data_IF_530321543557
#
_entry.id   IF_530321543557
#
_cell.length_a   1.000
_cell.length_b   1.000
_cell.length_c   1.000
_cell.angle_alpha   90.00
_cell.angle_beta   90.00
_cell.angle_gamma   90.00
#
_symmetry.space_group_name_H-M   'P 1'
#
loop_
_entity.id
_entity.type
_entity.pdbx_description
1 polymer ?
#
# COMPACT_ATOMS: atom_id res chain seq x y z
N UNK A 1 13.23 -23.49 0.17
CA UNK A 1 13.28 -21.90 -0.13
C UNK A 1 13.95 -22.20 -1.63
N UNK A 2 13.73 -21.00 -2.53
CA UNK A 2 14.80 -21.07 -4.23
C UNK A 2 15.22 -19.67 -3.51
N UNK A 3 16.78 -19.63 -4.00
CA UNK A 3 17.92 -18.30 -4.30
C UNK A 3 17.88 -17.95 -5.59
N UNK A 4 17.69 -16.62 -5.86
CA UNK A 4 18.55 -16.24 -7.10
C UNK A 4 18.59 -15.37 -7.23
N UNK A 5 18.69 -14.36 -8.50
CA UNK A 5 18.74 -12.63 -8.49
C UNK A 5 17.48 -11.93 -9.17
N UNK A 6 16.95 -11.08 -8.73
CA UNK A 6 15.82 -10.36 -9.34
C UNK A 6 16.27 -9.83 -10.77
N UNK A 7 15.73 -9.98 -11.92
CA UNK A 7 15.72 -9.18 -12.91
C UNK A 7 14.99 -8.42 -13.29
N UNK A 8 15.44 -7.36 -12.53
CA UNK A 8 15.20 -5.87 -13.02
C UNK A 8 16.61 -5.11 -12.83
N UNK A 9 16.45 -3.92 -12.58
CA UNK A 9 17.60 -2.78 -12.34
C UNK A 9 18.28 -3.35 -11.07
N UNK A 10 19.60 -2.84 -10.56
CA UNK A 10 20.28 -3.63 -9.34
C UNK A 10 20.71 -5.01 -9.08
N UNK A 11 20.02 -6.07 -9.91
CA UNK A 11 19.57 -7.19 -9.92
C UNK A 11 20.04 -8.03 -8.34
N UNK A 12 18.86 -7.53 -7.31
CA UNK A 12 19.32 -7.89 -6.09
C UNK A 12 18.82 -9.80 -5.70
N UNK A 13 19.77 -9.39 -5.02
CA UNK A 13 19.10 -11.13 -4.03
C UNK A 13 18.30 -11.52 -3.38
N UNK A 14 17.51 -12.79 -4.01
CA UNK A 14 16.07 -12.76 -3.64
C UNK A 14 16.15 -14.23 -2.90
N UNK A 15 15.60 -14.45 -2.10
CA UNK A 15 14.76 -15.31 -1.56
C UNK A 15 13.60 -15.80 -1.97
N UNK A 16 12.93 -16.84 -2.63
CA UNK A 16 11.82 -16.97 -2.24
C UNK A 16 11.04 -18.21 -2.05
N UNK A 17 10.63 -17.79 -0.43
CA UNK A 17 9.86 -18.72 0.40
C UNK A 17 8.38 -19.36 0.31
N UNK A 18 8.73 -20.97 -0.25
CA UNK A 18 7.26 -21.59 -0.39
C UNK A 18 6.83 -21.47 1.45
N UNK A 19 5.95 -21.34 1.61
CA UNK A 19 4.99 -21.52 3.43
C UNK A 19 4.15 -22.42 2.98
N UNK A 20 3.83 -24.10 2.26
CA UNK A 20 2.95 -24.42 1.91
C UNK A 20 2.99 -25.68 3.18
N UNK A 21 4.57 -25.93 3.43
CA UNK A 21 4.73 -26.74 4.66
C UNK A 21 3.69 -26.34 5.86
N UNK A 22 3.57 -25.09 6.07
CA UNK A 22 3.31 -24.19 7.42
C UNK A 22 1.75 -24.39 7.26
N UNK A 23 1.12 -24.90 6.28
CA UNK A 23 -0.39 -25.08 6.30
C UNK A 23 -1.23 -25.87 6.78
N UNK A 24 -0.80 -27.40 7.49
CA UNK A 24 -0.99 -27.97 8.32
C UNK A 24 -0.78 -27.08 9.66
N UNK A 25 0.08 -26.84 10.24
CA UNK A 25 0.39 -26.09 11.68
C UNK A 25 -0.03 -24.65 11.54
N UNK A 26 -1.21 -24.24 10.65
CA UNK A 26 -1.97 -22.63 10.58
C UNK A 26 -2.51 -22.59 12.05
N UNK A 27 -2.99 -23.15 12.64
CA UNK A 27 -3.33 -23.29 13.99
C UNK A 27 -2.63 -22.82 15.49
N UNK A 28 -1.25 -23.63 14.99
CA UNK A 28 -0.64 -23.13 15.70
C UNK A 28 0.34 -22.05 15.56
N UNK A 29 0.24 -21.72 14.71
CA UNK A 29 0.81 -19.94 14.23
C UNK A 29 -0.17 -19.10 14.43
N UNK A 30 -1.33 -19.28 14.47
CA UNK A 30 -2.16 -18.37 14.75
C UNK A 30 -2.73 -18.18 15.86
N UNK A 31 -1.97 -19.00 17.02
CA UNK A 31 -2.62 -19.18 18.50
C UNK A 31 -1.14 -18.45 18.75
N UNK A 32 0.30 -18.95 18.41
CA UNK A 32 1.00 -17.69 18.77
C UNK A 32 0.88 -16.62 18.78
N UNK A 33 0.28 -16.00 17.44
CA UNK A 33 0.29 -14.43 17.63
C UNK A 33 -0.53 -14.22 18.52
N UNK A 34 -1.89 -14.91 18.76
CA UNK A 34 -2.70 -14.78 19.87
C UNK A 34 -1.81 -14.53 20.98
N UNK A 35 -1.50 -15.83 21.38
CA UNK A 35 -0.30 -16.06 22.90
C UNK A 35 0.40 -14.93 23.21
N UNK A 36 1.44 -14.43 22.14
CA UNK A 36 2.04 -13.33 22.16
C UNK A 36 2.02 -12.26 22.00
N UNK A 37 0.91 -11.96 21.12
CA UNK A 37 0.55 -10.10 20.45
C UNK A 37 -0.72 -10.22 20.65
N UNK A 38 -1.69 -10.92 21.06
CA UNK A 38 -3.28 -10.77 21.10
C UNK A 38 -4.19 -10.14 19.68
N UNK A 39 -3.19 -11.00 18.57
CA UNK A 39 -3.15 -10.47 17.43
C UNK A 39 -4.68 -11.58 16.94
N UNK A 40 -5.79 -10.69 17.00
CA UNK A 40 -6.90 -11.44 16.80
C UNK A 40 -7.14 -12.03 15.20
N UNK A 41 -7.13 -13.29 15.01
CA UNK A 41 -7.41 -13.92 13.62
C UNK A 41 -8.99 -14.54 13.21
N UNK A 42 -9.86 -14.45 14.39
CA UNK A 42 -10.67 -15.15 14.21
C UNK A 42 -11.40 -15.07 12.97
N UNK A 43 -11.99 -14.47 12.83
CA UNK A 43 -12.61 -13.80 11.31
C UNK A 43 -12.21 -13.65 10.20
N UNK A 44 -10.56 -13.97 10.38
CA UNK A 44 -9.73 -14.43 9.33
C UNK A 44 -10.08 -15.72 8.38
N UNK A 45 -10.27 -15.22 6.81
CA UNK A 45 -9.88 -16.50 5.96
C UNK A 45 -8.96 -16.75 5.38
N UNK A 46 -9.03 -17.79 3.82
CA UNK A 46 -8.01 -17.65 3.61
C UNK A 46 -7.06 -16.69 3.14
N UNK A 47 -8.01 -15.33 2.43
CA UNK A 47 -7.77 -13.81 1.83
C UNK A 47 -6.25 -13.76 3.30
N UNK A 48 -6.60 -13.94 4.85
CA UNK A 48 -5.53 -13.56 5.69
C UNK A 48 -4.69 -14.75 6.34
N UNK A 49 -5.06 -15.70 6.02
CA UNK A 49 -4.26 -16.90 6.27
C UNK A 49 -3.28 -17.02 5.66
N UNK A 50 -3.30 -17.50 4.22
CA UNK A 50 -2.20 -17.39 3.31
C UNK A 50 -0.84 -16.52 3.78
N UNK A 51 -1.49 -15.33 3.98
CA UNK A 51 -0.06 -14.13 3.86
C UNK A 51 0.29 -14.06 5.15
N UNK A 52 -0.15 -14.17 6.17
CA UNK A 52 0.14 -14.45 7.35
C UNK A 52 1.25 -15.61 7.61
N UNK A 53 1.17 -16.51 7.01
CA UNK A 53 1.69 -18.22 6.82
C UNK A 53 2.99 -17.42 6.05
N UNK A 54 2.71 -17.12 4.88
CA UNK A 54 4.05 -16.14 4.31
C UNK A 54 4.82 -15.56 4.89
N UNK A 55 4.20 -14.22 5.61
CA UNK A 55 4.79 -13.91 6.74
C UNK A 55 5.91 -14.30 7.82
N UNK A 56 5.16 -15.50 8.06
CA UNK A 56 5.93 -16.28 9.38
C UNK A 56 6.99 -16.76 8.65
N UNK A 57 6.62 -17.79 7.29
CA UNK A 57 7.73 -17.99 7.21
C UNK A 57 8.82 -17.16 6.42
N UNK A 58 8.41 -16.22 6.15
CA UNK A 58 9.52 -15.12 6.12
C UNK A 58 10.53 -14.55 7.17
N UNK A 59 9.83 -14.37 8.32
CA UNK A 59 10.83 -14.65 9.94
C UNK A 59 11.09 -16.15 10.11
N UNK A 60 10.93 -16.97 9.62
CA UNK A 60 12.12 -18.46 10.21
C UNK A 60 13.20 -18.32 9.22
N UNK A 61 13.02 -17.89 7.89
CA UNK A 61 13.99 -17.94 7.15
C UNK A 61 14.75 -16.86 7.71
N UNK A 62 14.66 -15.97 7.91
CA UNK A 62 15.66 -14.27 8.59
C UNK A 62 16.00 -15.00 9.79
N UNK A 63 15.45 -15.35 10.73
CA UNK A 63 16.07 -16.15 12.00
C UNK A 63 17.03 -17.06 11.34
N UNK A 64 16.91 -17.82 10.97
CA UNK A 64 17.36 -19.08 10.53
C UNK A 64 18.78 -18.76 9.92
N UNK A 65 19.12 -17.80 8.85
CA UNK A 65 19.83 -17.18 8.17
C UNK A 65 21.12 -16.65 9.61
N UNK A 66 20.22 -15.33 10.01
CA UNK A 66 20.76 -14.66 11.02
C UNK A 66 21.53 -15.72 12.44
N UNK A 67 21.36 -16.56 12.72
CA UNK A 67 21.36 -17.55 13.38
C UNK A 67 22.75 -18.61 13.04
N UNK A 68 22.61 -18.80 12.03
CA UNK A 68 23.65 -19.53 11.02
C UNK A 68 24.96 -18.83 10.88
N UNK A 69 24.52 -17.72 10.30
CA UNK A 69 25.53 -17.34 9.38
C UNK A 69 26.08 -15.53 10.14
N UNK A 70 25.31 -15.38 11.06
CA UNK A 70 25.53 -13.78 10.96
C UNK A 70 26.50 -13.94 12.56
N UNK A 71 27.03 -13.33 12.71
CA UNK A 71 27.87 -12.58 13.92
C UNK A 71 27.43 -11.78 14.98
N UNK A 72 27.71 -12.12 15.86
CA UNK A 72 27.21 -10.81 17.43
C UNK A 72 27.58 -9.89 16.89
N UNK A 73 28.98 -9.15 15.83
CA UNK A 73 28.98 -7.82 15.62
C UNK A 73 28.43 -7.13 14.03
N UNK A 74 27.67 -8.13 13.23
CA UNK A 74 26.39 -8.06 12.29
C UNK A 74 25.11 -7.30 12.96
N UNK A 75 24.73 -5.88 12.56
CA UNK A 75 23.66 -5.32 12.81
C UNK A 75 22.39 -5.91 11.68
N UNK A 76 21.99 -6.68 12.40
CA UNK A 76 20.67 -7.19 10.72
C UNK A 76 19.51 -6.10 11.13
N UNK A 77 18.79 -5.74 10.10
CA UNK A 77 17.74 -5.27 9.82
C UNK A 77 16.49 -6.24 8.99
N UNK A 78 15.01 -6.33 9.91
CA UNK A 78 14.29 -7.29 8.46
C UNK A 78 13.40 -6.14 8.25
N UNK A 79 12.82 -5.60 7.16
CA UNK A 79 12.19 -4.55 6.89
C UNK A 79 10.71 -5.46 6.34
N UNK A 80 9.45 -5.25 6.44
CA UNK A 80 8.15 -5.85 6.40
C UNK A 80 7.52 -4.92 6.30
N UNK A 81 6.78 -5.05 4.55
CA UNK A 81 5.77 -4.03 4.29
C UNK A 81 4.39 -4.65 3.90
N UNK A 82 3.82 -3.78 4.69
CA UNK A 82 1.87 -3.78 4.73
C UNK A 82 1.75 -5.51 5.59
N UNK A 83 0.37 -5.65 6.05
CA UNK A 83 0.12 -6.23 6.93
C UNK A 83 0.13 -7.68 6.65
N UNK A 84 0.34 -7.94 5.26
CA UNK A 84 0.77 -9.62 4.81
C UNK A 84 1.90 -9.94 5.50
N UNK A 85 2.84 -9.14 6.00
CA UNK A 85 4.47 -9.97 6.17
C UNK A 85 4.68 -9.42 7.60
N UNK A 86 3.73 -8.60 8.29
CA UNK A 86 3.50 -8.38 9.57
C UNK A 86 3.63 -9.73 10.78
N UNK A 87 3.38 -10.69 10.31
CA UNK A 87 3.61 -12.16 11.05
C UNK A 87 5.12 -12.31 11.00
N UNK A 88 6.04 -12.03 10.04
CA UNK A 88 7.34 -12.39 10.13
C UNK A 88 7.92 -11.31 11.25
N UNK A 89 7.58 -10.31 11.00
CA UNK A 89 8.58 -9.16 11.57
C UNK A 89 7.91 -9.51 13.83
N UNK A 90 6.82 -9.96 13.95
CA UNK A 90 6.26 -10.36 15.12
C UNK A 90 6.81 -11.32 15.71
N UNK A 91 7.18 -12.41 14.77
CA UNK A 91 7.77 -13.89 15.44
C UNK A 91 9.27 -13.41 15.37
N UNK A 92 10.56 -12.47 14.29
CA UNK A 92 11.68 -12.25 15.09
C UNK A 92 11.81 -10.78 16.14
N UNK A 93 10.90 -10.59 16.52
CA UNK A 93 10.68 -9.81 17.53
C UNK A 93 10.93 -10.51 18.86
N UNK A 94 9.78 -11.42 18.59
CA UNK A 94 9.97 -12.48 19.82
C UNK A 94 11.16 -13.70 19.90
N UNK A 95 11.33 -14.13 18.65
CA UNK A 95 12.26 -14.99 19.08
C UNK A 95 13.61 -14.61 18.45
N UNK A 96 13.87 -13.64 18.32
CA UNK A 96 14.91 -13.80 17.82
C UNK A 96 15.33 -11.58 17.45
N UNK A 97 15.17 -11.18 18.84
CA UNK A 97 15.16 -9.61 19.24
C UNK A 97 16.41 -9.60 18.69
N UNK A 98 17.52 -9.69 18.45
CA UNK A 98 18.64 -9.32 17.91
C UNK A 98 18.61 -8.82 16.64
N UNK A 99 17.61 -8.84 16.17
CA UNK A 99 17.20 -8.61 14.20
C UNK A 99 16.35 -7.36 14.47
N UNK A 100 17.00 -6.31 14.52
CA UNK A 100 15.84 -4.89 13.77
C UNK A 100 14.79 -5.49 12.92
N UNK A 101 13.54 -4.94 13.56
CA UNK A 101 12.38 -4.88 12.99
C UNK A 101 11.86 -4.18 12.35
N UNK A 102 11.67 -3.58 11.55
CA UNK A 102 11.00 -2.56 10.04
C UNK A 102 9.67 -2.89 9.91
N UNK A 103 8.73 -2.05 10.07
CA UNK A 103 7.28 -2.10 9.39
C UNK A 103 6.51 -0.93 8.53
N UNK A 104 6.30 -0.80 7.33
CA UNK A 104 5.67 0.00 6.39
C UNK A 104 4.28 -0.46 6.00
N UNK A 105 3.25 0.40 6.83
CA UNK A 105 2.17 0.33 5.89
C UNK A 105 2.06 1.31 4.76
N UNK A 106 2.06 1.00 3.44
CA UNK A 106 1.76 2.19 2.38
C UNK A 106 0.05 2.41 2.35
N UNK A 107 -1.05 2.02 2.66
CA UNK A 107 -2.15 2.22 3.27
C UNK A 107 -3.05 1.36 4.55
N UNK A 108 -3.74 1.91 5.10
CA UNK A 108 -4.46 1.17 6.39
C UNK A 108 -5.94 0.29 5.88
N UNK A 109 -5.72 -0.86 6.29
CA UNK A 109 -6.98 -1.80 5.94
C UNK A 109 -7.76 -1.13 5.99
N UNK A 110 -8.51 -0.01 7.63
CA UNK A 110 -9.63 0.33 7.92
C UNK A 110 -9.54 1.66 7.18
N UNK A 111 -8.56 2.03 6.85
CA UNK A 111 -9.15 3.47 6.21
C UNK A 111 -9.55 3.23 5.01
N UNK A 112 -8.91 2.30 4.14
CA UNK A 112 -9.87 1.79 2.81
C UNK A 112 -10.83 1.20 2.60
N UNK A 113 -11.73 0.79 4.15
CA UNK A 113 -12.94 0.68 4.56
C UNK A 113 -13.80 1.25 4.43
N UNK A 114 -13.36 2.81 5.06
CA UNK A 114 -14.19 3.53 5.60
C UNK A 114 -14.39 4.15 4.05
N UNK A 115 -13.03 5.10 3.44
CA UNK A 115 -13.64 5.10 2.42
C UNK A 115 -14.66 4.80 1.05
N UNK A 116 -14.03 3.58 0.89
CA UNK A 116 -14.99 2.06 0.32
C UNK A 116 -16.19 2.11 0.89
N UNK A 117 -16.46 2.24 1.59
CA UNK A 117 -18.07 2.33 2.06
C UNK A 117 -18.74 3.38 2.23
N UNK A 118 -18.01 4.79 1.43
CA UNK A 118 -18.76 6.47 1.63
C UNK A 118 -18.38 6.73 2.83
N UNK A 119 -17.67 6.76 3.85
CA UNK A 119 -17.68 7.24 5.11
C UNK A 119 -16.82 7.96 4.88
N UNK A 120 -16.88 9.58 5.72
CA UNK A 120 -15.75 10.58 5.37
C UNK A 120 -14.49 10.36 6.53
N UNK A 121 -13.58 9.57 5.77
CA UNK A 121 -12.62 9.51 6.41
C UNK A 121 -11.51 10.30 7.68
N UNK A 122 -11.04 11.63 7.05
CA UNK A 122 -10.38 12.71 7.53
C UNK A 122 -11.31 13.34 8.22
N UNK A 123 -12.87 13.75 7.51
CA UNK A 123 -13.65 14.48 9.01
C UNK A 123 -14.20 14.05 10.49
N UNK A 124 -14.23 12.47 10.38
CA UNK A 124 -14.50 11.93 11.29
C UNK A 124 -13.48 10.85 12.07
N UNK A 125 -12.16 11.46 11.39
CA UNK A 125 -11.21 10.26 11.85
C UNK A 125 -10.98 10.22 13.60
N UNK A 126 -10.88 11.23 14.34
CA UNK A 126 -10.90 11.39 15.04
C UNK A 126 -11.94 10.60 16.31
N UNK A 127 -12.99 10.56 16.14
CA UNK A 127 -14.15 9.97 16.29
C UNK A 127 -14.42 8.67 16.11
N UNK A 128 -13.76 7.89 14.97
CA UNK A 128 -14.40 6.48 15.14
C UNK A 128 -13.46 5.85 16.07
N UNK A 129 -14.08 4.56 16.19
CA UNK A 129 -13.60 3.49 17.41
C UNK A 129 -13.16 2.83 16.04
N UNK A 130 -11.66 2.54 15.86
CA UNK A 130 -11.28 1.61 14.86
C UNK A 130 -11.36 0.02 15.16
N UNK A 131 -11.95 -0.65 16.42
CA UNK A 131 -12.29 -1.69 16.30
C UNK A 131 -13.47 -2.13 16.16
N UNK A 132 -14.72 -1.38 16.53
CA UNK A 132 -15.88 -1.38 16.24
C UNK A 132 -15.87 -1.32 14.68
N UNK A 133 -15.54 -0.24 13.60
CA UNK A 133 -15.65 -0.41 12.70
C UNK A 133 -15.07 -1.57 11.60
N UNK A 134 -13.94 -1.90 12.51
CA UNK A 134 -13.33 -3.26 11.50
C UNK A 134 -13.75 -4.19 11.47
N UNK A 135 -14.94 -4.50 13.36
CA UNK A 135 -16.01 -5.63 12.90
C UNK A 135 -16.74 -5.60 12.08
N UNK A 136 -17.65 -4.05 12.21
CA UNK A 136 -18.79 -3.77 11.16
C UNK A 136 -18.28 -4.12 9.60
N UNK A 137 -16.69 -4.06 9.32
CA UNK A 137 -16.55 -4.23 7.89
C UNK A 137 -16.35 -5.48 7.67
N UNK A 138 -16.27 -6.46 8.73
CA UNK A 138 -15.55 -7.38 8.41
C UNK A 138 -13.58 -7.86 8.20
N UNK A 139 -13.02 -6.92 8.49
CA UNK A 139 -11.72 -6.54 8.48
C UNK A 139 -10.80 -6.49 9.86
N UNK A 140 -11.88 -7.41 10.98
CA UNK A 140 -10.79 -7.09 12.08
C UNK A 140 -9.61 -7.69 12.09
N UNK A 141 -9.14 -9.28 11.30
CA UNK A 141 -7.93 -9.70 11.31
C UNK A 141 -6.77 -9.54 10.80
N UNK A 142 -7.42 -8.54 9.27
CA UNK A 142 -6.38 -8.05 8.85
C UNK A 142 -5.96 -6.53 9.90
N UNK A 143 -7.04 -5.87 10.40
CA UNK A 143 -6.90 -4.54 10.84
C UNK A 143 -6.08 -5.14 12.51
N UNK A 144 -6.43 -6.20 13.17
CA UNK A 144 -5.73 -6.92 14.13
C UNK A 144 -4.07 -6.47 14.31
N UNK A 145 -3.90 -7.48 12.94
CA UNK A 145 -2.18 -7.74 12.97
C UNK A 145 -1.67 -6.64 12.48
N UNK A 146 -2.11 -5.90 11.45
CA UNK A 146 -1.79 -4.56 11.07
C UNK A 146 -1.38 -3.71 12.54
N UNK A 147 -2.36 -3.46 13.53
CA UNK A 147 -2.28 -2.76 14.55
C UNK A 147 -1.30 -3.05 15.79
N UNK A 148 -1.06 -4.94 15.41
CA UNK A 148 -0.05 -5.11 16.74
C UNK A 148 1.36 -5.04 16.06
N UNK A 149 1.56 -5.39 14.69
CA UNK A 149 2.56 -4.79 13.70
C UNK A 149 3.07 -3.64 14.12
N UNK A 150 2.19 -2.22 13.92
CA UNK A 150 2.82 -0.85 14.23
C UNK A 150 3.22 -0.39 15.70
N UNK A 151 2.67 -1.70 16.68
CA UNK A 151 2.71 -1.10 18.34
C UNK A 151 4.23 -2.15 18.58
N UNK A 152 4.57 -2.86 17.81
CA UNK A 152 5.64 -4.13 18.01
C UNK A 152 6.77 -4.05 17.11
N UNK A 153 7.35 -3.49 16.32
CA UNK A 153 8.17 -3.16 15.13
C UNK A 153 9.11 -2.21 15.92
N UNK A 154 10.63 -2.11 15.38
CA UNK A 154 11.26 -1.29 16.24
C UNK A 154 11.31 -0.51 15.34
N UNK A 155 10.57 -0.20 14.07
CA UNK A 155 10.68 1.06 13.59
C UNK A 155 8.98 1.25 12.57
N UNK A 156 8.54 2.15 12.86
CA UNK A 156 6.91 2.00 12.24
C UNK A 156 6.76 3.14 10.97
N UNK A 157 7.02 2.77 10.05
CA UNK A 157 6.46 3.72 8.81
C UNK A 157 5.54 3.71 8.04
N UNK A 158 5.43 5.19 7.66
CA UNK A 158 4.69 4.88 5.81
C UNK A 158 5.37 6.30 4.89
N UNK A 159 4.17 5.75 3.96
CA UNK A 159 4.89 6.52 2.55
C UNK A 159 4.09 7.67 2.58
N UNK A 160 3.41 8.35 3.57
CA UNK A 160 3.11 10.15 3.07
C UNK A 160 2.64 10.33 4.65
N UNK A 161 2.34 11.52 4.76
CA UNK A 161 2.18 11.99 6.30
C UNK A 161 0.62 12.25 5.96
N UNK A 162 -0.46 12.09 5.19
CA UNK A 162 -1.55 11.60 5.77
C UNK A 162 -1.93 10.51 5.90
N UNK A 163 -1.09 9.28 5.35
CA UNK A 163 -1.14 7.97 5.88
C UNK A 163 -0.90 8.04 7.38
N UNK A 164 0.35 8.81 7.93
CA UNK A 164 0.63 8.70 8.78
C UNK A 164 -0.07 9.31 9.93
N UNK A 165 -1.12 10.28 9.45
CA UNK A 165 -2.09 10.65 10.62
C UNK A 165 -3.40 9.82 10.59
N UNK A 166 -3.91 8.85 9.81
CA UNK A 166 -4.62 7.77 9.69
C UNK A 166 -3.79 6.67 10.88
N UNK A 167 -2.63 6.43 10.69
CA UNK A 167 -2.12 5.40 11.79
C UNK A 167 -2.36 5.91 13.06
N UNK A 168 -2.18 6.55 13.40
CA UNK A 168 -2.27 7.41 14.77
C UNK A 168 -3.66 7.21 15.23
N UNK A 169 -5.11 7.60 14.38
CA UNK A 169 -5.96 7.29 15.08
C UNK A 169 -6.78 5.74 14.70
N UNK A 170 -6.60 5.61 13.44
CA UNK A 170 -6.84 4.05 13.20
C UNK A 170 -6.16 2.41 13.98
N UNK A 171 -4.68 2.67 13.97
CA UNK A 171 -3.62 1.57 14.36
C UNK A 171 -3.29 2.21 16.36
N UNK A 172 -3.83 3.71 16.53
CA UNK A 172 -3.32 4.10 17.93
C UNK A 172 -1.47 3.78 18.13
N UNK A 173 -0.74 3.95 16.80
CA UNK A 173 0.50 4.34 17.14
C UNK A 173 0.96 5.46 16.14
N UNK A 174 2.01 5.93 16.93
CA UNK A 174 2.54 7.47 16.16
C UNK A 174 3.73 6.51 15.06
N UNK A 175 3.44 6.93 13.84
CA UNK A 175 4.40 6.79 12.55
C UNK A 175 6.07 7.39 13.04
N UNK A 176 7.43 6.37 13.15
CA UNK A 176 8.72 7.06 13.45
C UNK A 176 8.90 7.96 11.85
N UNK A 177 9.08 6.94 10.99
CA UNK A 177 9.18 8.07 9.81
C UNK A 177 8.33 8.16 8.54
N UNK A 178 8.31 9.07 7.69
CA UNK A 178 7.52 8.87 6.33
C UNK A 178 8.86 8.68 5.55
N UNK A 179 8.46 7.60 4.69
CA UNK A 179 9.28 7.18 3.50
C UNK A 179 8.51 7.35 2.16
N UNK A 180 8.64 8.43 1.48
CA UNK A 180 7.80 8.59 0.29
C UNK A 180 7.95 7.35 -0.57
N UNK A 181 7.25 7.22 -1.42
CA UNK A 181 7.40 6.08 -2.92
C UNK A 181 8.40 7.14 -3.87
N UNK A 182 9.16 6.81 -4.12
CA UNK A 182 10.23 6.63 -5.05
C UNK A 182 10.19 6.47 -6.22
N UNK A 183 10.10 7.34 -7.40
CA UNK A 183 10.50 6.71 -8.89
C UNK A 183 12.35 7.09 -9.71
N UNK A 184 12.89 6.28 -10.16
CA UNK A 184 14.07 6.40 -11.49
C UNK A 184 13.59 7.45 -12.55
N UNK A 185 14.56 8.43 -12.34
CA UNK A 185 14.63 9.39 -12.90
C UNK A 185 14.78 9.75 -14.59
N UNK A 186 15.02 8.22 -14.53
CA UNK A 186 15.20 8.35 -16.58
C UNK A 186 13.69 7.52 -17.16
N UNK A 187 12.91 7.29 -15.73
CA UNK A 187 11.79 6.66 -16.70
C UNK A 187 10.72 7.60 -17.65
N UNK A 188 11.14 9.30 -17.28
CA UNK A 188 10.48 10.20 -17.93
C UNK A 188 11.38 10.37 -19.62
N UNK A 189 11.13 11.20 -20.01
CA UNK A 189 11.79 11.77 -21.15
C UNK A 189 12.64 12.93 -20.95
N UNK A 190 13.67 13.76 -21.51
CA UNK A 190 14.04 14.54 -20.70
C UNK A 190 14.87 15.57 -22.31
N UNK A 191 14.49 16.96 -21.30
CA UNK A 191 14.67 18.12 -23.09
C UNK A 191 14.32 17.96 -24.14
N UNK A 192 14.52 17.85 -25.18
CA UNK A 192 13.67 17.70 -26.71
C UNK A 192 12.68 16.66 -27.08
N UNK A 193 13.47 15.45 -26.00
CA UNK A 193 12.33 14.14 -26.69
C UNK A 193 11.01 14.53 -25.59
N UNK A 194 11.19 15.23 -24.52
CA UNK A 194 10.32 15.49 -23.79
C UNK A 194 9.07 16.31 -24.74
N UNK A 195 9.55 17.37 -25.41
CA UNK A 195 8.30 17.96 -25.83
C UNK A 195 8.34 16.98 -27.18
N UNK A 196 8.64 16.67 -28.03
CA UNK A 196 8.58 15.70 -29.00
C UNK A 196 7.11 14.68 -28.41
N UNK A 197 7.66 13.75 -27.65
CA UNK A 197 6.71 12.90 -27.00
C UNK A 197 5.15 13.50 -26.75
N UNK A 198 5.51 14.65 -25.86
CA UNK A 198 4.25 15.37 -25.61
C UNK A 198 3.76 15.73 -26.96
N UNK A 199 4.46 16.35 -27.85
CA UNK A 199 3.46 16.84 -29.27
C UNK A 199 2.61 15.81 -29.53
N UNK A 200 3.22 14.49 -30.24
CA UNK A 200 3.09 13.32 -30.24
C UNK A 200 1.99 12.81 -29.62
N UNK A 201 1.97 12.79 -28.10
CA UNK A 201 0.80 12.32 -27.53
C UNK A 201 -0.14 12.86 -27.53
N UNK A 202 -0.06 14.18 -27.81
CA UNK A 202 -1.24 15.66 -27.80
C UNK A 202 -1.91 15.25 -29.22
N UNK A 203 -1.17 15.32 -30.15
CA UNK A 203 -2.11 15.04 -31.35
C UNK A 203 -2.65 13.45 -31.50
N UNK A 204 -2.44 12.44 -30.90
CA UNK A 204 -3.28 11.49 -31.00
C UNK A 204 -4.54 11.20 -29.97
N UNK A 205 -4.34 12.37 -28.65
CA UNK A 205 -5.25 12.45 -27.53
C UNK A 205 -6.62 13.23 -28.73
N UNK A 206 -6.30 14.17 -29.61
CA UNK A 206 -6.94 14.71 -30.22
C UNK A 206 -7.56 14.23 -31.11
N UNK A 207 -6.66 13.16 -32.09
CA UNK A 207 -7.30 12.14 -32.89
C UNK A 207 -8.53 11.64 -32.62
N UNK A 208 -8.13 11.22 -31.82
CA UNK A 208 -9.43 10.18 -30.65
C UNK A 208 -10.49 10.55 -30.08
N UNK A 209 -10.17 11.58 -29.51
CA UNK A 209 -11.14 12.70 -29.48
C UNK A 209 -11.97 13.68 -30.79
N UNK A 210 -11.49 13.62 -31.30
CA UNK A 210 -12.14 14.07 -32.95
C UNK A 210 -13.11 12.77 -33.28
N UNK A 211 -12.31 11.52 -33.37
CA UNK A 211 -13.32 10.47 -33.61
C UNK A 211 -14.45 10.12 -33.15
N UNK A 212 -14.43 10.13 -31.53
CA UNK A 212 -15.38 10.01 -30.90
C UNK A 212 -16.31 11.08 -30.86
N UNK A 213 -16.21 12.16 -31.41
CA UNK A 213 -16.77 13.21 -30.91
C UNK A 213 -17.84 13.28 -32.84
N UNK A 214 -17.25 13.01 -33.50
CA UNK A 214 -17.78 13.23 -35.27
C UNK A 214 -16.99 14.53 -35.24
N UNK A 215 -16.68 15.40 -35.31
CA UNK A 215 -16.16 16.89 -35.70
C UNK A 215 -14.92 17.45 -34.58
N UNK A 216 -14.48 18.19 -35.77
CA UNK A 216 -12.93 18.64 -35.56
C UNK A 216 -13.13 19.70 -34.39
N UNK A 217 -12.27 19.91 -33.55
CA UNK A 217 -11.73 20.52 -32.22
C UNK A 217 -10.98 21.49 -33.11
N UNK A 218 -11.32 23.10 -31.68
CA UNK A 218 -10.32 24.29 -31.92
C UNK A 218 -8.52 23.66 -31.85
N UNK A 219 -8.12 24.82 -33.16
CA UNK A 219 -6.60 24.63 -32.98
C UNK A 219 -5.78 24.29 -31.56
N UNK A 220 -6.60 24.34 -30.41
CA UNK A 220 -5.74 24.64 -28.78
C UNK A 220 -6.58 24.27 -28.09
N UNK A 221 -7.66 22.36 -27.88
CA UNK A 221 -8.02 22.49 -27.05
C UNK A 221 -7.26 22.24 -25.63
N UNK A 222 -8.15 22.55 -25.04
CA UNK A 222 -7.79 22.15 -23.40
C UNK A 222 -7.87 20.56 -23.38
N UNK A 223 -6.72 19.75 -22.74
CA UNK A 223 -6.92 18.23 -22.74
C UNK A 223 -7.55 17.90 -20.87
N UNK A 224 -8.82 17.33 -20.50
CA UNK A 224 -8.78 17.06 -19.14
C UNK A 224 -8.89 15.35 -19.12
N UNK A 225 -8.10 14.80 -18.49
CA UNK A 225 -8.10 13.32 -18.37
C UNK A 225 -7.68 13.12 -16.51
N UNK A 226 -8.04 11.75 -16.45
CA UNK A 226 -7.48 11.15 -15.19
C UNK A 226 -7.54 9.66 -15.57
N UNK A 227 -6.75 9.11 -14.90
CA UNK A 227 -6.58 7.69 -14.78
C UNK A 227 -6.17 6.89 -13.61
N UNK A 228 -6.52 5.67 -12.93
CA UNK A 228 -6.03 4.56 -12.01
C UNK A 228 -7.40 4.07 -12.11
N UNK A 229 -6.98 2.83 -10.71
CA UNK A 229 -8.26 1.57 -10.83
C UNK A 229 -9.41 2.03 -11.32
N UNK A 230 -10.47 1.77 -11.08
CA UNK A 230 -12.16 2.06 -11.40
C UNK A 230 -12.59 2.50 -9.69
N UNK A 231 -12.00 3.26 -8.99
CA UNK A 231 -12.80 3.46 -7.56
C UNK A 231 -13.68 4.89 -7.82
N UNK A 232 -14.62 5.04 -7.90
CA UNK A 232 -15.42 6.00 -8.10
C UNK A 232 -15.84 7.35 -7.69
N UNK A 233 -15.13 7.27 -6.45
CA UNK A 233 -15.14 8.44 -5.11
C UNK A 233 -13.99 8.20 -4.63
N UNK A 234 -12.98 7.12 -4.66
CA UNK A 234 -11.36 7.38 -4.41
C UNK A 234 -10.79 8.03 -5.32
N UNK A 235 -10.95 7.99 -6.14
CA UNK A 235 -10.06 8.55 -7.27
C UNK A 235 -11.08 9.79 -7.87
N UNK A 236 -11.98 10.22 -6.90
CA UNK A 236 -12.64 11.51 -7.28
C UNK A 236 -13.12 11.58 -8.69
N UNK A 237 -13.80 11.22 -9.36
CA UNK A 237 -14.27 10.88 -10.77
C UNK A 237 -15.62 11.69 -10.35
N UNK A 238 -16.08 11.59 -9.26
CA UNK A 238 -17.25 12.42 -9.11
C UNK A 238 -17.18 13.75 -9.27
N UNK A 239 -16.08 14.08 -8.22
CA UNK A 239 -15.87 15.84 -8.12
C UNK A 239 -15.01 15.82 -9.49
N UNK A 240 -14.52 15.51 -10.47
CA UNK A 240 -13.59 15.69 -11.64
C UNK A 240 -15.52 15.76 -12.85
N UNK A 241 -15.83 14.69 -12.61
CA UNK A 241 -17.54 15.10 -13.64
C UNK A 241 -18.14 16.76 -12.96
N UNK A 242 -18.49 16.81 -11.95
CA UNK A 242 -19.21 17.89 -10.98
C UNK A 242 -18.40 19.01 -11.73
N UNK A 243 -17.25 18.76 -11.53
CA UNK A 243 -16.31 20.19 -12.19
C UNK A 243 -16.37 20.62 -13.47
N UNK A 244 -16.39 19.36 -14.43
CA UNK A 244 -16.43 19.73 -15.59
C UNK A 244 -18.05 19.90 -16.14
N UNK A 245 -18.78 19.67 -15.53
CA UNK A 245 -20.33 20.22 -15.61
C UNK A 245 -20.54 21.99 -15.25
N UNK A 246 -19.73 22.05 -13.94
CA UNK A 246 -19.21 23.37 -13.73
C UNK A 246 -18.53 24.30 -14.87
N UNK A 247 -17.64 23.99 -15.56
CA UNK A 247 -16.62 24.63 -16.09
C UNK A 247 -17.62 24.73 -17.74
N UNK A 248 -18.29 23.72 -18.26
CA UNK A 248 -19.69 23.99 -19.09
C UNK A 248 -20.30 24.83 -19.02
N UNK A 249 -20.53 25.51 -17.96
CA UNK A 249 -21.67 25.91 -17.92
C UNK A 249 -20.82 27.55 -17.69
N UNK A 250 -19.95 27.45 -17.70
CA UNK A 250 -19.13 29.18 -18.17
C UNK A 250 -19.31 30.05 -19.01
N UNK A 251 -19.85 30.77 -19.20
CA UNK A 251 -20.95 31.45 -20.60
C UNK A 251 -19.32 32.00 -20.86
N UNK A 252 -17.76 32.41 -20.27
CA UNK A 252 -16.14 32.69 -21.46
C UNK A 252 -15.39 31.74 -20.98
N UNK A 253 -15.70 30.72 -21.80
CA UNK A 253 -14.22 29.62 -22.23
C UNK A 253 -13.51 30.25 -23.58
N UNK A 254 -12.19 30.81 -23.04
CA UNK A 254 -11.53 30.89 -24.24
C UNK A 254 -10.98 29.80 -25.22
N UNK A 255 -11.14 28.71 -24.84
CA UNK A 255 -10.72 27.78 -24.76
C UNK A 255 -11.71 26.52 -25.22
N UNK A 256 -12.02 25.69 -26.12
CA UNK A 256 -12.79 24.40 -26.19
C UNK A 256 -12.50 23.53 -25.21
N UNK A 257 -12.69 22.56 -23.99
CA UNK A 257 -12.43 22.15 -23.27
C UNK A 257 -12.65 20.46 -23.51
N UNK A 258 -11.96 18.99 -23.58
CA UNK A 258 -12.40 18.07 -23.53
C UNK A 258 -11.56 16.91 -22.82
#
# INVERSE_FOLDING_TARGET
VRVGHWRIVGRPQVILVDFSSLIPRKDDILKFLWESYRVDSISGQWDYIEPVLFGYAAGLVVASYVETFCKSANRVAAHFHEWMTAAGGLYLRRESPYVATLFTTHATVLGRSIAGNGMPLYRDLTTYNADDLARRFGVTAKHSIEKKAAANSDAFLTVSGITATECRYLLGHEVDVVTPNGFEDDFVWQDDDYRIKREEARAALIAVAEACLGRKLQDNPLIVGTSGRYEFRNKGLDVLLEGMKRLAGLERLDREVV
#
